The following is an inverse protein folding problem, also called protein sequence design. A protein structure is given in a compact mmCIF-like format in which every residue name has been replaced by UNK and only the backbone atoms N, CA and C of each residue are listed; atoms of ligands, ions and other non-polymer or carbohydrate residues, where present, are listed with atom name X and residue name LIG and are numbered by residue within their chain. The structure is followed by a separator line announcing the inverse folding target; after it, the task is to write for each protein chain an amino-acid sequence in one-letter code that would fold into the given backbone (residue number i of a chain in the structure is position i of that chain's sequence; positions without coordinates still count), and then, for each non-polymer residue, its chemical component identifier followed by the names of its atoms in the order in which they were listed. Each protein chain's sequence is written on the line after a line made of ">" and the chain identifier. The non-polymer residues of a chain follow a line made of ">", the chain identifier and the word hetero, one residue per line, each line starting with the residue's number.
data_IF_953784224041
#
_entry.id   IF_953784224041
#
_cell.length_a   1.000
_cell.length_b   1.000
_cell.length_c   1.000
_cell.angle_alpha   90.00
_cell.angle_beta   90.00
_cell.angle_gamma   90.00
#
_symmetry.space_group_name_H-M   'P 1'
#
loop_
_entity.id
_entity.type
_entity.pdbx_description
1 polymer ?
#
# COMPACT_ATOMS: atom_id res chain seq x y z
N UNK A 1 -7.87 65.24 -51.19
CA UNK A 1 -6.74 64.46 -52.15
C UNK A 1 -7.54 63.51 -51.82
N UNK A 2 -8.02 62.54 -53.01
CA UNK A 2 -8.12 61.18 -53.89
C UNK A 2 -7.52 60.49 -53.43
N UNK A 3 -7.84 58.60 -52.80
CA UNK A 3 -7.44 57.78 -53.25
C UNK A 3 -8.14 56.67 -53.21
N UNK A 4 -8.30 56.33 -54.14
CA UNK A 4 -9.39 55.64 -54.45
C UNK A 4 -8.64 53.83 -54.79
N UNK A 5 -9.33 52.91 -54.43
CA UNK A 5 -8.90 51.41 -54.75
C UNK A 5 -9.09 50.00 -54.02
N UNK A 6 -9.75 49.08 -54.03
CA UNK A 6 -10.43 48.75 -55.20
C UNK A 6 -11.94 47.75 -54.27
N UNK A 7 -12.87 47.97 -54.73
CA UNK A 7 -14.43 46.74 -54.02
C UNK A 7 -13.94 45.77 -54.94
N UNK A 8 -14.03 44.36 -54.01
CA UNK A 8 -14.31 43.02 -54.48
C UNK A 8 -15.76 42.70 -53.86
N UNK A 9 -16.70 42.66 -54.60
CA UNK A 9 -18.05 42.07 -53.60
C UNK A 9 -18.52 40.55 -53.83
N UNK A 10 -19.51 40.28 -53.25
CA UNK A 10 -20.06 38.97 -53.77
C UNK A 10 -19.21 37.27 -53.38
N UNK A 11 -19.47 36.51 -52.08
CA UNK A 11 -21.14 35.83 -51.91
C UNK A 11 -21.06 35.35 -50.63
N UNK A 12 -22.52 36.07 -50.18
CA UNK A 12 -22.67 35.16 -49.20
C UNK A 12 -22.58 33.46 -49.26
N UNK A 13 -22.96 32.28 -47.94
CA UNK A 13 -23.16 31.10 -48.28
C UNK A 13 -21.21 30.11 -47.96
N UNK A 14 -21.10 30.07 -46.57
CA UNK A 14 -20.25 29.31 -46.42
C UNK A 14 -19.84 29.33 -44.61
N UNK A 15 -20.87 30.03 -43.78
CA UNK A 15 -19.97 30.00 -42.39
C UNK A 15 -20.93 28.92 -41.34
N UNK A 16 -21.34 28.05 -42.10
CA UNK A 16 -22.33 27.23 -41.51
C UNK A 16 -21.59 25.68 -40.61
N UNK A 17 -20.69 25.69 -42.05
CA UNK A 17 -19.94 24.17 -41.75
C UNK A 17 -18.52 24.00 -41.03
N UNK A 18 -17.98 25.15 -40.75
CA UNK A 18 -16.52 25.48 -39.82
C UNK A 18 -16.92 25.30 -38.43
N UNK A 19 -18.49 25.84 -38.53
CA UNK A 19 -18.66 26.61 -36.56
C UNK A 19 -19.03 24.90 -36.07
N UNK A 20 -18.81 23.51 -37.15
CA UNK A 20 -19.39 22.55 -36.59
C UNK A 20 -18.20 21.34 -36.38
N UNK A 21 -17.41 21.88 -37.19
CA UNK A 21 -16.08 21.05 -36.96
C UNK A 21 -15.50 21.35 -35.75
N UNK A 22 -15.23 23.00 -35.51
CA UNK A 22 -14.63 23.53 -34.18
C UNK A 22 -15.52 23.28 -32.64
N UNK A 23 -16.72 23.39 -32.89
CA UNK A 23 -17.57 22.25 -31.98
C UNK A 23 -17.62 20.92 -31.97
N UNK A 24 -17.07 20.24 -32.59
CA UNK A 24 -16.58 19.07 -32.53
C UNK A 24 -15.36 18.64 -32.03
N UNK A 25 -14.10 19.32 -32.23
CA UNK A 25 -13.16 19.51 -31.77
C UNK A 25 -13.16 20.14 -30.35
N UNK A 26 -14.09 21.11 -30.05
CA UNK A 26 -13.95 21.46 -28.44
C UNK A 26 -14.63 19.96 -27.77
N UNK A 27 -15.55 19.84 -28.43
CA UNK A 27 -16.53 18.38 -27.92
C UNK A 27 -15.37 16.95 -27.26
N UNK A 28 -13.66 17.17 -27.32
CA UNK A 28 -12.75 16.34 -27.18
C UNK A 28 -11.38 16.89 -26.63
N UNK A 29 -11.90 18.29 -25.77
CA UNK A 29 -10.88 18.27 -25.01
C UNK A 29 -10.96 17.85 -23.67
N UNK A 30 -9.53 17.61 -23.04
CA UNK A 30 -9.84 16.32 -21.97
C UNK A 30 -9.61 17.54 -21.10
N UNK A 31 -10.31 17.05 -19.80
CA UNK A 31 -10.61 15.92 -19.68
C UNK A 31 -11.60 14.96 -19.71
N UNK A 32 -12.15 13.82 -20.21
CA UNK A 32 -13.33 13.72 -21.05
C UNK A 32 -14.50 13.55 -19.96
N UNK A 33 -14.13 13.36 -18.58
CA UNK A 33 -14.86 13.07 -17.62
C UNK A 33 -15.53 14.10 -16.53
N UNK A 34 -15.00 14.99 -17.03
CA UNK A 34 -15.52 16.52 -16.40
C UNK A 34 -15.68 17.46 -17.96
N UNK A 35 -16.50 17.95 -17.77
CA UNK A 35 -17.10 18.89 -18.85
C UNK A 35 -16.80 20.18 -18.21
N UNK A 36 -17.10 20.36 -17.10
CA UNK A 36 -16.60 21.76 -16.36
C UNK A 36 -15.22 21.71 -16.38
N UNK A 37 -14.01 21.10 -15.91
CA UNK A 37 -12.68 20.83 -16.21
C UNK A 37 -12.51 21.11 -17.53
N UNK A 38 -12.63 20.36 -19.01
CA UNK A 38 -12.17 20.65 -19.91
C UNK A 38 -12.66 21.60 -20.63
N UNK A 39 -13.52 22.48 -20.40
CA UNK A 39 -14.21 24.08 -20.92
C UNK A 39 -12.85 25.25 -20.32
N UNK A 40 -12.34 24.78 -18.85
CA UNK A 40 -11.03 25.68 -18.69
C UNK A 40 -9.96 26.20 -19.76
N UNK A 41 -10.04 26.98 -19.84
CA UNK A 41 -9.43 27.48 -21.10
C UNK A 41 -8.04 27.85 -20.64
N UNK A 42 -7.32 28.01 -19.26
CA UNK A 42 -5.79 27.84 -18.59
C UNK A 42 -5.16 26.21 -19.03
N UNK A 43 -4.13 26.37 -18.64
CA UNK A 43 -3.28 25.02 -18.45
C UNK A 43 -3.71 24.38 -17.01
N UNK A 44 -4.56 24.90 -16.28
CA UNK A 44 -4.99 23.99 -15.10
C UNK A 44 -5.58 22.96 -15.27
N UNK A 45 -6.75 22.84 -16.98
CA UNK A 45 -6.96 21.64 -16.59
C UNK A 45 -6.07 20.52 -17.39
N UNK A 46 -5.03 20.64 -17.52
CA UNK A 46 -4.15 19.23 -17.57
C UNK A 46 -3.83 18.88 -16.37
N UNK A 47 -3.32 19.48 -15.59
CA UNK A 47 -3.17 19.22 -14.10
C UNK A 47 -4.31 18.90 -13.06
N UNK A 48 -5.05 19.29 -13.03
CA UNK A 48 -6.28 18.57 -12.24
C UNK A 48 -6.94 17.30 -13.08
N UNK A 49 -7.38 17.27 -14.50
CA UNK A 49 -7.59 16.08 -15.50
C UNK A 49 -6.28 15.06 -14.64
N UNK A 50 -5.41 15.19 -14.73
CA UNK A 50 -4.35 14.16 -14.12
C UNK A 50 -4.10 13.80 -13.26
N UNK A 51 -4.64 14.47 -12.01
CA UNK A 51 -4.73 14.69 -10.50
C UNK A 51 -6.34 13.99 -10.33
N UNK A 52 -7.20 13.71 -10.78
CA UNK A 52 -8.39 13.17 -10.79
C UNK A 52 -8.66 12.55 -11.01
N UNK A 53 -7.85 12.01 -12.29
CA UNK A 53 -7.69 10.83 -13.14
C UNK A 53 -8.68 9.87 -12.20
N UNK A 54 -8.16 9.73 -11.29
CA UNK A 54 -8.24 8.38 -10.21
C UNK A 54 -9.46 8.53 -8.83
N UNK A 55 -9.98 9.79 -8.94
CA UNK A 55 -10.88 9.89 -8.06
C UNK A 55 -12.32 9.40 -8.91
N UNK A 56 -12.79 8.25 -8.72
CA UNK A 56 -14.05 8.25 -9.67
C UNK A 56 -15.19 8.48 -9.19
N UNK A 57 -15.22 8.62 -7.63
CA UNK A 57 -16.25 9.26 -7.35
C UNK A 57 -17.09 10.78 -7.62
N UNK A 58 -15.82 11.32 -8.07
CA UNK A 58 -15.99 12.55 -8.70
C UNK A 58 -16.38 12.89 -9.60
N UNK A 59 -16.66 12.08 -10.94
CA UNK A 59 -16.92 11.61 -11.85
C UNK A 59 -17.93 11.74 -11.82
N UNK A 60 -18.29 12.97 -13.40
CA UNK A 60 -19.26 13.56 -13.70
C UNK A 60 -20.60 12.38 -14.43
N UNK A 61 -21.97 12.57 -13.52
CA UNK A 61 -22.77 11.60 -13.52
C UNK A 61 -22.74 9.99 -13.55
N UNK A 62 -21.47 9.90 -12.52
CA UNK A 62 -21.11 8.31 -12.44
C UNK A 62 -22.00 7.93 -11.46
N UNK A 63 -22.28 6.43 -11.31
CA UNK A 63 -23.35 5.56 -10.57
C UNK A 63 -22.16 4.74 -9.88
N UNK A 64 -22.94 4.33 -8.63
CA UNK A 64 -21.70 3.54 -7.41
C UNK A 64 -21.44 1.92 -8.24
N UNK A 65 -22.44 1.72 -8.92
CA UNK A 65 -22.20 0.51 -9.39
C UNK A 65 -20.79 0.51 -10.56
N UNK A 66 -20.71 1.52 -10.98
CA UNK A 66 -19.85 1.99 -11.68
C UNK A 66 -18.59 2.54 -11.74
N UNK A 67 -18.23 3.14 -10.09
CA UNK A 67 -16.86 3.14 -9.42
C UNK A 67 -16.73 1.75 -8.82
N UNK A 68 -17.27 0.95 -8.27
CA UNK A 68 -17.34 -0.49 -7.90
C UNK A 68 -16.40 -1.05 -9.04
N UNK A 69 -16.85 -1.47 -10.14
CA UNK A 69 -16.72 -1.81 -11.19
C UNK A 69 -15.07 -1.43 -12.23
N UNK A 70 -14.84 -0.27 -11.97
CA UNK A 70 -13.22 0.59 -12.61
C UNK A 70 -12.66 0.02 -11.60
N UNK A 71 -12.41 0.49 -9.79
CA UNK A 71 -11.57 -0.24 -8.74
C UNK A 71 -11.64 -1.68 -8.74
N UNK A 72 -12.34 -2.40 -9.30
CA UNK A 72 -12.03 -4.01 -9.64
C UNK A 72 -11.39 -4.20 -10.83
N UNK A 73 -11.88 -3.32 -11.78
CA UNK A 73 -10.87 -3.37 -13.26
C UNK A 73 -9.44 -2.56 -12.98
N UNK A 74 -9.13 -1.92 -12.25
CA UNK A 74 -7.91 -1.22 -11.96
C UNK A 74 -7.69 -1.71 -10.78
N UNK A 75 -7.80 -2.77 -10.12
CA UNK A 75 -6.79 -3.79 -9.28
C UNK A 75 -6.06 -5.15 -10.30
N UNK A 76 -7.06 -5.46 -11.35
CA UNK A 76 -6.74 -6.43 -12.53
C UNK A 76 -5.15 -5.60 -12.62
N UNK A 77 -5.35 -4.38 -13.55
CA UNK A 77 -4.48 -3.55 -14.30
C UNK A 77 -3.18 -3.43 -12.59
N UNK A 78 -3.21 -3.23 -11.83
CA UNK A 78 -2.39 -2.86 -11.05
C UNK A 78 -1.60 -4.21 -10.30
N UNK A 79 -2.56 -5.60 -10.31
CA UNK A 79 -2.03 -6.71 -10.42
C UNK A 79 -1.12 -7.42 -11.47
N UNK A 80 -1.32 -7.17 -12.84
CA UNK A 80 -0.65 -7.23 -14.13
C UNK A 80 0.49 -6.55 -14.00
N UNK A 81 1.11 -5.02 -13.33
CA UNK A 81 1.71 -4.48 -13.70
C UNK A 81 2.78 -5.20 -12.19
N UNK A 82 2.47 -5.50 -11.65
CA UNK A 82 2.71 -5.90 -10.46
C UNK A 82 3.94 -7.88 -11.13
N UNK A 83 3.00 -8.21 -11.68
CA UNK A 83 3.33 -9.44 -12.67
C UNK A 83 4.30 -8.97 -13.85
N UNK A 84 4.46 -8.23 -14.62
CA UNK A 84 5.17 -7.67 -15.40
C UNK A 84 6.54 -6.64 -14.88
N UNK A 85 6.58 -6.66 -13.67
CA UNK A 85 7.61 -6.26 -13.29
C UNK A 85 8.42 -6.98 -12.32
N UNK A 86 8.18 -8.04 -11.73
CA UNK A 86 8.37 -8.99 -11.29
C UNK A 86 9.02 -10.28 -12.34
N UNK A 87 8.24 -10.54 -13.47
CA UNK A 87 8.60 -10.93 -15.01
C UNK A 87 10.25 -10.50 -15.35
N UNK A 88 10.14 -8.78 -15.15
CA UNK A 88 11.39 -7.83 -15.87
C UNK A 88 12.41 -8.49 -15.12
N UNK A 89 12.47 -8.17 -13.56
CA UNK A 89 13.80 -8.58 -12.72
C UNK A 89 13.99 -10.07 -13.15
N UNK A 90 12.92 -10.99 -12.81
CA UNK A 90 13.36 -12.35 -13.19
C UNK A 90 14.18 -12.56 -14.87
N UNK A 91 13.78 -11.71 -16.00
CA UNK A 91 14.63 -11.60 -17.26
C UNK A 91 15.72 -11.09 -17.05
N UNK A 92 15.73 -10.13 -16.39
CA UNK A 92 17.34 -9.42 -16.52
C UNK A 92 18.20 -10.24 -15.55
N UNK A 93 17.95 -10.76 -14.56
CA UNK A 93 18.55 -11.82 -13.89
C UNK A 93 18.84 -13.05 -14.67
N UNK A 94 18.60 -13.58 -15.57
CA UNK A 94 18.36 -14.74 -16.32
C UNK A 94 19.66 -13.97 -17.18
N UNK A 95 18.86 -13.15 -17.77
CA UNK A 95 20.17 -12.48 -19.36
C UNK A 95 21.34 -12.14 -19.13
N UNK A 96 21.23 -10.78 -18.07
CA UNK A 96 22.49 -10.25 -17.63
C UNK A 96 23.20 -10.45 -16.20
N UNK A 97 22.89 -11.73 -15.54
CA UNK A 97 22.99 -11.96 -14.25
C UNK A 97 23.87 -12.48 -14.06
N UNK A 98 24.79 -12.75 -13.08
CA UNK A 98 25.68 -14.15 -13.11
C UNK A 98 25.62 -15.19 -11.63
N UNK A 99 24.20 -15.37 -12.49
CA UNK A 99 23.70 -15.94 -11.14
C UNK A 99 24.00 -17.76 -10.96
N UNK A 100 24.63 -18.38 -12.18
CA UNK A 100 25.33 -19.66 -12.23
C UNK A 100 26.86 -19.74 -11.62
N UNK A 101 27.34 -18.48 -11.70
CA UNK A 101 28.72 -18.11 -11.36
C UNK A 101 28.77 -17.96 -9.76
N UNK A 102 27.05 -17.33 -9.21
CA UNK A 102 27.00 -17.16 -8.02
C UNK A 102 27.10 -18.42 -7.57
N UNK A 103 27.95 -19.11 -7.02
CA UNK A 103 28.13 -20.00 -6.22
C UNK A 103 28.31 -19.93 -4.74
N UNK A 104 29.63 -18.93 -4.28
CA UNK A 104 29.33 -18.75 -2.99
C UNK A 104 29.12 -17.58 -2.37
N UNK A 105 27.77 -17.04 -1.91
CA UNK A 105 27.51 -15.96 -1.28
C UNK A 105 28.48 -14.72 -0.88
N UNK A 106 30.16 -15.75 0.41
CA UNK A 106 30.77 -15.20 0.35
C UNK A 106 31.35 -13.71 0.11
N UNK A 107 31.88 -14.54 -1.27
CA UNK A 107 32.50 -14.33 -2.01
C UNK A 107 32.22 -13.31 -3.40
N UNK A 108 31.31 -14.09 -3.95
CA UNK A 108 30.45 -13.83 -4.67
C UNK A 108 29.57 -12.56 -4.47
N UNK A 109 30.00 -11.36 -5.55
CA UNK A 109 28.73 -10.09 -5.10
C UNK A 109 27.95 -10.69 -6.28
N UNK A 110 26.24 -9.92 -6.20
CA UNK A 110 25.46 -10.39 -7.11
C UNK A 110 26.03 -8.84 -8.25
N UNK A 111 26.12 -9.17 -9.61
CA UNK A 111 25.83 -8.24 -10.29
C UNK A 111 24.39 -6.64 -10.48
N UNK A 112 23.84 -6.91 -9.82
CA UNK A 112 22.79 -6.31 -9.56
C UNK A 112 22.43 -5.91 -8.07
N UNK A 113 22.75 -4.52 -6.93
CA UNK A 113 22.20 -4.57 -5.33
C UNK A 113 20.47 -4.48 -5.94
N UNK A 114 20.23 -5.95 -5.76
CA UNK A 114 18.30 -6.00 -4.83
C UNK A 114 18.81 -7.19 -4.25
N UNK A 115 17.98 -7.18 -3.72
CA UNK A 115 17.76 -8.65 -2.67
C UNK A 115 17.67 -9.74 -2.80
N UNK A 116 16.74 -9.58 -4.52
CA UNK A 116 16.24 -10.69 -5.23
C UNK A 116 17.14 -12.13 -5.66
N UNK A 117 18.61 -11.73 -5.67
CA UNK A 117 19.16 -12.51 -6.16
C UNK A 117 19.18 -13.90 -4.92
N UNK A 118 19.18 -13.28 -3.76
CA UNK A 118 19.22 -13.94 -2.23
C UNK A 118 17.96 -14.92 -1.96
N UNK A 119 17.26 -14.01 -2.27
CA UNK A 119 15.55 -14.35 -2.33
C UNK A 119 15.79 -15.89 -2.99
N UNK A 120 16.05 -15.10 -4.61
CA UNK A 120 15.85 -16.68 -5.49
C UNK A 120 16.61 -17.57 -5.22
N UNK A 121 17.73 -17.38 -5.03
CA UNK A 121 18.81 -18.57 -4.48
C UNK A 121 17.75 -19.01 -3.12
N UNK A 122 17.79 -18.63 -2.17
CA UNK A 122 16.94 -19.68 -1.15
C UNK A 122 15.92 -20.21 -1.21
N UNK A 123 15.13 -19.82 -2.28
CA UNK A 123 14.08 -20.70 -2.98
C UNK A 123 13.92 -21.91 -3.94
N UNK A 124 15.76 -22.11 -3.73
CA UNK A 124 16.15 -23.05 -5.14
C UNK A 124 16.58 -22.92 -6.33
N UNK A 125 16.43 -21.51 -6.89
CA UNK A 125 16.80 -21.16 -8.11
C UNK A 125 18.53 -21.63 -8.70
N UNK A 126 19.08 -22.61 -9.29
CA UNK A 126 20.70 -22.62 -9.49
C UNK A 126 21.07 -22.41 -10.72
N UNK A 127 20.17 -21.84 -11.62
CA UNK A 127 20.51 -21.98 -13.44
C UNK A 127 19.40 -20.94 -13.62
N UNK A 128 20.08 -20.24 -15.13
CA UNK A 128 20.01 -18.87 -15.91
C UNK A 128 18.39 -19.10 -16.43
N UNK A 129 18.14 -20.65 -16.58
CA UNK A 129 16.59 -21.21 -17.64
C UNK A 129 15.64 -21.10 -16.47
N UNK A 130 15.82 -21.28 -15.01
CA UNK A 130 15.00 -21.53 -14.41
C UNK A 130 14.09 -19.96 -14.20
N UNK A 131 14.94 -18.95 -14.17
CA UNK A 131 14.30 -17.89 -14.09
C UNK A 131 14.02 -17.13 -15.17
N UNK A 132 14.43 -17.83 -16.39
CA UNK A 132 13.79 -17.40 -17.80
C UNK A 132 12.65 -18.04 -17.93
N UNK A 133 12.16 -19.24 -17.06
CA UNK A 133 11.04 -19.63 -17.51
C UNK A 133 10.04 -19.36 -16.67
N UNK A 134 10.41 -18.79 -15.47
CA UNK A 134 9.83 -18.24 -14.34
C UNK A 134 9.43 -16.66 -14.79
N UNK A 135 10.04 -15.97 -15.63
CA UNK A 135 9.74 -14.72 -16.47
C UNK A 135 8.73 -14.84 -17.67
N UNK A 136 8.87 -15.90 -18.38
CA UNK A 136 7.80 -16.53 -19.58
C UNK A 136 6.57 -16.85 -18.63
N UNK A 137 6.33 -17.49 -17.44
CA UNK A 137 5.14 -17.76 -16.77
C UNK A 137 4.56 -16.78 -16.22
N UNK A 138 5.42 -15.58 -15.35
CA UNK A 138 4.61 -14.32 -15.04
C UNK A 138 4.35 -13.64 -16.11
N UNK A 139 4.89 -13.68 -17.53
CA UNK A 139 4.37 -12.76 -18.57
C UNK A 139 2.89 -13.22 -18.99
N UNK A 140 2.97 -14.76 -18.79
CA UNK A 140 1.44 -15.25 -19.50
C UNK A 140 0.76 -15.16 -18.72
N UNK A 141 1.12 -14.88 -16.87
CA UNK A 141 0.00 -14.85 -15.78
C UNK A 141 -0.50 -12.86 -16.17
N UNK A 142 0.41 -11.98 -16.43
CA UNK A 142 0.49 -10.71 -16.77
C UNK A 142 -0.69 -10.32 -17.61
N UNK A 143 -0.49 -11.24 -19.07
CA UNK A 143 -1.80 -11.23 -19.92
C UNK A 143 -2.92 -12.06 -19.30
N UNK A 144 -2.82 -12.23 -18.82
CA UNK A 144 -4.49 -13.49 -18.26
C UNK A 144 -5.07 -11.96 -17.35
N UNK A 145 -4.28 -11.44 -16.69
CA UNK A 145 -4.74 -10.12 -15.53
C UNK A 145 -5.57 -9.41 -16.52
N UNK A 146 -4.66 -8.88 -17.35
CA UNK A 146 -4.87 -7.86 -18.06
C UNK A 146 -6.31 -8.85 -18.59
N UNK A 147 -6.58 -9.52 -19.39
CA UNK A 147 -8.01 -10.12 -20.12
C UNK A 147 -9.38 -9.89 -19.34
N UNK A 148 -8.75 -10.60 -17.94
CA UNK A 148 -9.75 -10.99 -16.80
C UNK A 148 -10.20 -9.21 -16.83
N UNK A 149 -9.26 -8.14 -16.16
CA UNK A 149 -9.67 -7.20 -16.21
C UNK A 149 -10.54 -6.34 -16.97
N UNK A 150 -10.16 -6.46 -18.91
CA UNK A 150 -11.11 -6.39 -19.62
C UNK A 150 -11.96 -7.15 -19.63
N UNK A 151 -12.34 -8.71 -19.64
CA UNK A 151 -13.45 -9.26 -19.24
C UNK A 151 -14.27 -8.75 -18.36
N UNK A 152 -14.36 -8.82 -17.09
CA UNK A 152 -15.50 -7.74 -16.16
C UNK A 152 -15.79 -6.88 -16.57
N UNK A 153 -15.47 -5.96 -17.69
CA UNK A 153 -15.94 -4.58 -17.96
C UNK A 153 -17.14 -4.81 -19.24
N UNK A 154 -16.78 -6.23 -19.49
CA UNK A 154 -17.87 -6.22 -20.43
C UNK A 154 -19.22 -6.57 -19.57
N UNK A 155 -20.38 -6.34 -20.40
CA UNK A 155 -22.07 -6.16 -19.72
C UNK A 155 -22.44 -7.48 -19.32
N UNK A 156 -22.02 -8.44 -19.67
CA UNK A 156 -21.99 -10.00 -19.54
C UNK A 156 -21.47 -10.25 -18.41
N UNK A 157 -20.86 -9.90 -18.29
CA UNK A 157 -19.82 -10.45 -17.40
C UNK A 157 -19.40 -9.46 -15.88
N UNK A 158 -20.02 -8.14 -15.82
CA UNK A 158 -19.75 -7.07 -14.82
C UNK A 158 -20.35 -7.98 -13.86
N UNK A 159 -19.61 -7.75 -12.65
CA UNK A 159 -20.07 -8.51 -11.19
C UNK A 159 -21.54 -7.20 -11.01
N UNK A 160 -22.26 -7.90 -9.98
CA UNK A 160 -23.41 -6.81 -9.46
C UNK A 160 -22.62 -6.15 -8.57
N UNK A 161 -23.38 -5.22 -7.68
CA UNK A 161 -23.22 -4.67 -6.40
C UNK A 161 -23.20 -4.85 -5.19
N UNK A 162 -23.94 -5.91 -5.26
CA UNK A 162 -24.52 -6.75 -4.27
C UNK A 162 -23.20 -7.56 -3.84
N UNK A 163 -22.58 -8.33 -4.92
CA UNK A 163 -21.57 -9.44 -5.00
C UNK A 163 -20.28 -8.10 -4.12
N UNK A 164 -20.41 -7.23 -4.64
CA UNK A 164 -18.97 -6.36 -4.00
C UNK A 164 -19.17 -6.29 -2.54
N UNK A 165 -20.54 -5.88 -2.12
CA UNK A 165 -20.73 -5.63 -0.32
C UNK A 165 -20.58 -7.00 0.28
N UNK A 166 -21.01 -7.94 -0.42
CA UNK A 166 -20.75 -9.25 0.36
C UNK A 166 -19.11 -9.64 1.39
N UNK A 167 -19.21 -8.96 2.02
CA UNK A 167 -17.83 -8.78 3.00
C UNK A 167 -17.36 -9.98 3.21
N UNK A 168 -18.24 -11.21 4.06
CA UNK A 168 -18.18 -12.34 4.61
C UNK A 168 -17.64 -13.28 3.58
N UNK A 169 -18.08 -12.74 2.45
CA UNK A 169 -17.65 -14.11 1.13
C UNK A 169 -16.57 -13.78 0.74
N UNK A 170 -16.02 -12.50 0.60
CA UNK A 170 -14.75 -11.80 0.43
C UNK A 170 -14.01 -12.10 1.54
N UNK A 171 -13.90 -11.92 2.76
CA UNK A 171 -12.77 -12.61 4.10
C UNK A 171 -12.35 -13.81 3.87
N UNK A 172 -13.50 -14.53 3.76
CA UNK A 172 -13.41 -16.09 3.71
C UNK A 172 -12.92 -16.96 2.20
N UNK A 173 -13.03 -16.26 1.13
CA UNK A 173 -12.36 -16.59 -0.05
C UNK A 173 -10.87 -16.27 0.14
N UNK A 174 -10.02 -14.80 0.48
CA UNK A 174 -9.38 -14.27 0.94
C UNK A 174 -8.55 -15.26 2.15
N UNK A 175 -8.94 -15.64 3.23
CA UNK A 175 -8.27 -15.64 4.04
C UNK A 175 -8.34 -17.36 3.93
N UNK A 176 -9.25 -18.18 3.16
CA UNK A 176 -8.86 -19.64 3.11
C UNK A 176 -8.29 -19.62 1.85
N UNK A 177 -8.92 -19.06 0.85
CA UNK A 177 -8.12 -19.43 -0.54
C UNK A 177 -6.82 -18.64 -0.84
N UNK A 178 -6.60 -17.44 -0.59
CA UNK A 178 -5.10 -16.66 -0.94
C UNK A 178 -4.51 -16.93 -0.02
N UNK A 179 -4.80 -16.75 1.50
CA UNK A 179 -3.97 -16.78 2.42
C UNK A 179 -3.32 -18.26 2.54
N UNK A 180 -4.52 -19.23 3.07
CA UNK A 180 -4.26 -21.00 3.42
C UNK A 180 -3.94 -21.76 2.26
N UNK A 181 -4.52 -21.30 1.15
CA UNK A 181 -4.15 -22.45 -0.10
C UNK A 181 -2.91 -22.00 -1.18
N UNK A 182 -2.27 -20.85 -1.10
CA UNK A 182 -1.49 -20.59 -1.13
C UNK A 182 0.06 -21.17 -0.54
N UNK A 183 0.15 -21.28 0.65
CA UNK A 183 0.74 -22.14 1.59
C UNK A 183 0.66 -23.73 1.62
N UNK A 184 -0.33 -24.06 0.96
CA UNK A 184 -0.67 -25.74 1.08
C UNK A 184 0.52 -26.82 0.96
N UNK A 185 1.07 -27.68 2.22
CA UNK A 185 2.05 -28.51 1.95
C UNK A 185 1.00 -30.26 2.07
N UNK A 186 1.22 -31.18 1.31
CA UNK A 186 0.47 -32.10 1.43
C UNK A 186 0.92 -33.10 2.74
N UNK A 187 -0.22 -33.09 3.56
CA UNK A 187 -0.40 -33.83 4.76
C UNK A 187 -0.72 -35.65 4.25
N UNK A 188 0.77 -35.80 4.92
CA UNK A 188 0.67 -37.36 5.58
C UNK A 188 1.57 -37.53 6.37
N UNK A 189 0.88 -38.11 7.54
CA UNK A 189 1.58 -38.53 9.05
C UNK A 189 2.66 -37.06 9.60
N UNK A 190 2.22 -36.63 10.51
CA UNK A 190 2.74 -35.52 11.59
C UNK A 190 3.56 -35.47 12.41
N UNK A 191 4.59 -34.50 12.67
CA UNK A 191 5.13 -33.84 13.75
C UNK A 191 7.00 -35.07 14.02
N UNK A 192 6.45 -36.05 14.43
CA UNK A 192 7.75 -36.98 14.73
C UNK A 192 8.80 -37.55 13.62
N UNK A 193 8.20 -37.74 12.57
CA UNK A 193 9.11 -37.75 11.21
C UNK A 193 10.07 -37.10 11.03
N UNK A 194 9.44 -36.07 10.57
CA UNK A 194 9.76 -34.96 10.04
C UNK A 194 10.21 -33.90 10.41
N UNK A 195 10.82 -33.97 12.14
CA UNK A 195 11.48 -33.43 12.56
C UNK A 195 12.71 -33.67 13.14
N UNK A 196 12.73 -35.13 12.38
CA UNK A 196 13.96 -35.71 13.16
C UNK A 196 15.04 -35.68 12.19
N UNK A 197 16.30 -35.43 12.52
CA UNK A 197 17.92 -35.13 12.18
C UNK A 197 17.93 -33.94 11.16
N UNK A 198 17.67 -32.56 11.84
CA UNK A 198 17.77 -31.18 11.09
C UNK A 198 19.54 -31.51 10.59
N UNK A 199 19.47 -30.21 9.68
CA UNK A 199 20.59 -30.15 8.89
C UNK A 199 21.78 -29.33 10.27
N UNK A 200 22.87 -30.29 10.16
CA UNK A 200 24.08 -29.81 10.91
C UNK A 200 24.66 -28.43 10.88
N UNK A 201 24.87 -28.03 12.52
CA UNK A 201 25.49 -26.64 12.35
C UNK A 201 26.93 -26.20 11.35
N UNK A 202 27.34 -27.41 11.01
CA UNK A 202 28.42 -27.53 9.99
C UNK A 202 28.08 -27.88 8.39
N UNK A 203 26.51 -27.68 8.21
CA UNK A 203 25.65 -27.87 7.02
C UNK A 203 26.45 -27.03 5.75
N UNK A 204 27.12 -27.37 4.70
CA UNK A 204 27.11 -26.51 3.66
C UNK A 204 25.45 -26.60 2.79
N UNK A 205 25.04 -25.14 2.50
CA UNK A 205 24.26 -25.25 1.74
C UNK A 205 24.30 -25.00 0.46
N UNK A 206 23.55 -25.76 -0.42
CA UNK A 206 23.36 -26.14 -1.70
C UNK A 206 24.35 -27.77 -1.67
N UNK A 207 24.58 -28.07 -1.18
CA UNK A 207 25.45 -29.37 -0.90
C UNK A 207 24.80 -30.42 -0.41
N UNK A 208 25.02 -31.75 -0.29
CA UNK A 208 24.65 -33.02 0.16
C UNK A 208 25.36 -33.27 1.74
N UNK A 209 26.52 -32.26 1.99
CA UNK A 209 27.54 -32.47 2.98
C UNK A 209 26.93 -31.83 4.43
N UNK A 210 26.70 -33.23 5.30
CA UNK A 210 26.23 -32.39 6.93
C UNK A 210 24.59 -32.06 6.53
N UNK A 211 23.72 -32.81 5.57
CA UNK A 211 22.38 -32.40 5.35
C UNK A 211 21.77 -33.88 6.29
N UNK A 212 20.83 -32.85 7.04
CA UNK A 212 19.57 -33.85 8.10
C UNK A 212 18.53 -34.18 6.64
N UNK A 213 17.13 -35.23 7.57
CA UNK A 213 16.64 -35.93 6.84
C UNK A 213 15.10 -34.97 7.45
N UNK A 214 14.82 -33.62 7.95
CA UNK A 214 14.23 -33.42 8.57
C UNK A 214 13.55 -31.79 7.91
N UNK A 215 12.57 -32.32 7.83
CA UNK A 215 11.32 -31.06 6.51
C UNK A 215 10.63 -30.12 7.46
N UNK A 216 10.76 -30.71 8.66
CA UNK A 216 10.43 -29.03 9.86
C UNK A 216 10.76 -28.75 10.78
N UNK A 217 11.61 -28.15 11.26
CA UNK A 217 12.37 -27.84 12.31
C UNK A 217 11.71 -26.20 13.04
N UNK A 218 11.74 -26.52 14.77
CA UNK A 218 11.59 -25.83 15.18
C UNK A 218 12.01 -24.12 15.21
N UNK A 219 13.34 -24.56 14.58
CA UNK A 219 13.93 -23.49 14.44
C UNK A 219 14.03 -23.01 12.87
N UNK A 220 12.93 -22.64 12.03
CA UNK A 220 12.73 -21.82 10.84
C UNK A 220 11.51 -22.16 9.95
N UNK A 221 10.94 -23.88 9.66
CA UNK A 221 10.31 -24.29 8.79
C UNK A 221 8.56 -23.88 9.00
N UNK A 222 8.37 -23.72 10.19
CA UNK A 222 6.82 -23.86 10.96
C UNK A 222 5.96 -22.98 10.81
N UNK A 223 6.87 -21.69 9.99
CA UNK A 223 6.05 -20.50 10.17
C UNK A 223 4.99 -20.28 8.88
N UNK A 224 5.12 -21.36 7.83
CA UNK A 224 3.94 -20.49 7.01
C UNK A 224 3.53 -21.49 7.34
N UNK A 225 3.17 -23.13 7.65
CA UNK A 225 2.36 -24.52 8.14
C UNK A 225 1.58 -23.66 9.60
N UNK A 226 1.98 -22.82 10.52
CA UNK A 226 0.87 -22.06 11.09
C UNK A 226 0.69 -21.23 10.89
N UNK A 227 1.00 -20.20 10.04
CA UNK A 227 0.07 -19.02 9.37
C UNK A 227 -0.69 -19.72 8.71
N UNK A 228 -0.78 -20.67 7.63
CA UNK A 228 -1.85 -21.32 7.01
C UNK A 228 -2.85 -21.81 7.80
N UNK A 229 -2.56 -22.87 8.81
CA UNK A 229 -3.65 -23.12 9.74
C UNK A 229 -4.52 -22.03 10.39
N UNK A 230 -3.97 -20.85 11.01
CA UNK A 230 -4.36 -20.07 11.34
C UNK A 230 -5.41 -18.91 10.08
N UNK A 231 -4.94 -18.76 9.02
CA UNK A 231 -5.87 -18.82 7.87
C UNK A 231 -6.40 -19.47 7.85
N UNK A 232 -6.71 -21.09 7.39
CA UNK A 232 -7.67 -22.02 7.19
C UNK A 232 -8.86 -21.80 8.50
N UNK A 233 -8.26 -21.47 9.86
CA UNK A 233 -9.25 -21.51 10.91
C UNK A 233 -10.21 -19.81 9.98
N UNK A 234 -9.36 -19.10 10.11
CA UNK A 234 -9.77 -17.57 10.12
C UNK A 234 -10.94 -17.38 8.54
N UNK A 235 -10.70 -18.07 7.37
CA UNK A 235 -10.86 -18.26 6.22
C UNK A 235 -12.94 -19.14 6.77
N UNK A 236 -12.74 -19.99 7.49
CA UNK A 236 -14.33 -20.48 7.81
C UNK A 236 -15.06 -19.78 8.80
N UNK A 237 -14.29 -18.41 9.46
CA UNK A 237 -15.21 -17.56 10.71
C UNK A 237 -16.26 -17.09 10.20
N UNK A 238 -16.32 -16.86 8.95
CA UNK A 238 -17.44 -15.87 8.98
C UNK A 238 -18.94 -16.85 8.22
N UNK A 239 -19.86 -16.71 8.36
CA UNK A 239 -21.13 -16.92 7.63
C UNK A 239 -21.61 -16.42 5.98
N UNK A 240 -21.53 -18.30 5.30
CA UNK A 240 -21.66 -17.81 3.96
C UNK A 240 -22.70 -18.94 3.52
N UNK A 241 -23.19 -19.09 2.40
CA UNK A 241 -24.54 -19.90 2.03
C UNK A 241 -24.76 -21.08 2.60
N UNK A 242 -24.12 -22.01 3.75
CA UNK A 242 -24.04 -22.81 3.97
C UNK A 242 -24.63 -22.71 5.36
N UNK A 243 -24.88 -21.92 6.24
CA UNK A 243 -25.41 -21.02 7.41
C UNK A 243 -24.86 -21.84 8.30
N UNK A 244 -23.45 -21.75 8.64
CA UNK A 244 -22.11 -22.14 9.27
C UNK A 244 -21.38 -21.12 9.28
N UNK A 245 -21.04 -20.47 10.97
CA UNK A 245 -19.95 -18.71 10.72
C UNK A 245 -20.94 -18.10 11.54
N UNK A 246 -20.29 -17.09 11.36
CA UNK A 246 -20.72 -15.45 12.10
C UNK A 246 -20.75 -14.71 11.69
N UNK A 247 -21.59 -13.64 11.77
CA UNK A 247 -22.27 -12.50 11.27
C UNK A 247 -21.33 -11.69 11.48
N UNK A 248 -20.55 -10.73 10.68
CA UNK A 248 -19.13 -9.68 11.87
C UNK A 248 -19.86 -8.33 11.54
N UNK A 249 -21.76 -8.15 11.73
CA UNK A 249 -22.35 -7.27 12.43
C UNK A 249 -22.52 -7.46 13.52
N UNK A 250 -23.07 -8.91 14.04
CA UNK A 250 -22.61 -9.38 15.75
C UNK A 250 -21.63 -9.82 16.53
N UNK A 251 -20.26 -9.86 15.66
CA UNK A 251 -18.97 -9.62 15.95
C UNK A 251 -18.46 -8.43 16.43
N UNK A 252 -19.30 -7.52 15.96
CA UNK A 252 -18.58 -5.65 15.86
C UNK A 252 -18.97 -5.54 17.67
N UNK A 253 -20.49 -6.15 18.28
CA UNK A 253 -21.12 -5.86 19.14
C UNK A 253 -20.77 -6.71 20.63
N UNK A 254 -19.26 -7.25 20.24
CA UNK A 254 -18.84 -8.12 21.47
C UNK A 254 -17.50 -8.11 21.81
N UNK A 255 -16.68 -7.51 20.94
CA UNK A 255 -15.12 -7.66 21.24
C UNK A 255 -14.38 -7.32 22.16
N UNK A 256 -13.48 -7.84 23.18
CA UNK A 256 -12.48 -7.30 24.00
C UNK A 256 -11.48 -7.97 23.71
N UNK A 257 -9.81 -7.78 23.79
CA UNK A 257 -8.45 -8.03 23.63
C UNK A 257 -7.82 -8.68 24.45
N UNK A 258 -6.70 -9.82 24.35
CA UNK A 258 -5.71 -9.89 24.29
C UNK A 258 -4.75 -10.69 23.48
N UNK A 259 -3.11 -10.06 23.41
CA UNK A 259 -2.29 -10.44 23.51
C UNK A 259 -1.37 -11.47 22.74
N UNK A 260 -0.12 -10.89 22.16
CA UNK A 260 0.55 -10.77 21.19
C UNK A 260 1.88 -11.97 21.60
N UNK A 261 2.39 -13.18 20.39
CA UNK A 261 3.64 -12.84 20.31
C UNK A 261 4.39 -14.20 19.18
N UNK A 262 5.82 -13.86 18.23
CA UNK A 262 6.05 -14.71 17.15
C UNK A 262 7.67 -14.70 17.09
N UNK A 263 8.31 -15.10 16.80
CA UNK A 263 9.68 -15.26 16.82
C UNK A 263 10.80 -15.04 15.51
N UNK A 264 12.57 -14.82 15.32
CA UNK A 264 12.73 -14.89 14.36
C UNK A 264 13.32 -15.48 13.04
N UNK A 265 13.33 -15.71 11.74
CA UNK A 265 14.43 -16.13 10.80
C UNK A 265 15.15 -15.47 10.13
N UNK A 266 16.55 -15.74 9.45
CA UNK A 266 16.88 -15.47 7.81
C UNK A 266 18.47 -15.00 8.25
N UNK A 267 19.27 -15.94 8.01
CA UNK A 267 20.84 -15.70 8.60
C UNK A 267 21.63 -15.57 6.93
N UNK A 268 21.19 -15.61 6.05
CA UNK A 268 22.11 -15.50 4.90
C UNK A 268 22.31 -13.98 4.42
N UNK A 269 21.00 -13.21 4.36
CA UNK A 269 21.02 -11.57 4.18
C UNK A 269 21.62 -10.55 5.08
N UNK A 270 22.09 -11.64 6.52
CA UNK A 270 22.72 -10.93 7.58
C UNK A 270 24.28 -10.32 7.00
N UNK A 271 24.98 -11.34 6.38
CA UNK A 271 25.94 -10.89 5.92
C UNK A 271 26.16 -9.74 4.41
N UNK A 272 25.17 -9.06 3.69
CA UNK A 272 25.02 -8.58 2.93
C UNK A 272 24.44 -6.82 3.61
N UNK A 273 25.53 -6.01 4.24
CA UNK A 273 25.06 -4.81 5.09
C UNK A 273 24.47 -3.66 4.00
N UNK A 274 24.74 -3.89 2.71
CA UNK A 274 23.90 -2.94 1.50
C UNK A 274 22.83 -3.10 1.35
N UNK A 275 22.48 -4.61 1.32
CA UNK A 275 20.85 -5.26 1.07
C UNK A 275 20.08 -5.01 2.23
N UNK A 276 20.44 -5.08 2.99
CA UNK A 276 20.03 -5.41 4.61
C UNK A 276 19.56 -3.46 4.30
N UNK A 277 20.31 -2.50 4.80
CA UNK A 277 20.39 -1.24 4.64
C UNK A 277 18.83 -0.67 3.61
N UNK A 278 19.18 -0.96 2.59
CA UNK A 278 18.39 -0.60 1.46
C UNK A 278 16.98 -1.38 1.74
N UNK A 279 16.85 -2.42 2.04
CA UNK A 279 15.56 -2.94 2.17
C UNK A 279 14.99 -2.21 3.67
N UNK A 280 15.64 -2.31 4.41
CA UNK A 280 14.98 -1.59 5.52
C UNK A 280 14.34 -0.02 5.48
N UNK A 281 15.55 0.57 4.57
CA UNK A 281 15.05 2.02 4.30
C UNK A 281 13.69 1.62 3.61
N UNK A 282 13.51 1.33 2.46
CA UNK A 282 12.93 1.10 1.46
C UNK A 282 11.39 0.54 2.07
N UNK A 283 10.98 -0.26 3.28
CA UNK A 283 10.17 -0.88 3.59
C UNK A 283 9.51 -0.03 4.72
N UNK A 284 10.67 1.11 5.31
CA UNK A 284 10.03 1.74 6.35
C UNK A 284 9.60 3.32 5.62
N UNK A 285 10.15 3.51 3.90
CA UNK A 285 9.59 4.58 3.74
C UNK A 285 8.00 4.43 3.09
N UNK A 286 7.88 2.72 2.03
CA UNK A 286 6.57 2.56 2.12
C UNK A 286 5.90 2.19 3.30
N UNK A 287 5.86 2.07 4.33
CA UNK A 287 5.40 1.77 5.71
C UNK A 287 4.85 3.51 6.04
N UNK A 288 5.35 4.57 5.81
CA UNK A 288 5.42 5.85 6.11
C UNK A 288 4.32 6.36 5.26
N UNK A 289 4.45 6.23 3.78
CA UNK A 289 3.37 6.24 2.83
C UNK A 289 2.08 5.53 3.14
N UNK A 290 2.22 4.51 3.58
CA UNK A 290 1.01 3.28 3.56
C UNK A 290 -0.26 3.94 4.84
N UNK A 291 0.80 4.41 5.56
CA UNK A 291 -0.01 5.32 7.10
C UNK A 291 -0.38 6.75 6.60
N UNK A 292 0.18 7.06 6.26
CA UNK A 292 0.25 8.33 5.46
C UNK A 292 -1.32 8.45 5.13
N UNK A 293 -1.49 7.66 4.01
CA UNK A 293 -2.35 7.41 2.93
C UNK A 293 -3.47 6.63 3.88
N UNK A 294 -3.53 5.40 4.64
CA UNK A 294 -4.53 5.96 5.74
C UNK A 294 -5.08 6.86 6.65
N UNK A 295 -4.48 7.82 6.83
CA UNK A 295 -5.12 8.70 7.79
C UNK A 295 -5.71 9.72 6.69
N UNK A 296 -5.12 9.74 5.89
CA UNK A 296 -5.86 10.96 4.66
C UNK A 296 -7.55 9.90 3.99
N UNK A 297 -7.19 9.15 3.48
CA UNK A 297 -8.44 8.30 3.76
C UNK A 297 -9.09 8.18 4.55
N UNK A 298 -9.17 8.17 5.88
CA UNK A 298 -9.78 8.53 6.59
C UNK A 298 -10.40 9.99 6.90
N UNK A 299 -9.91 10.61 6.30
CA UNK A 299 -10.12 11.97 6.43
C UNK A 299 -11.72 12.12 5.45
N UNK A 300 -10.74 11.65 4.20
CA UNK A 300 -11.59 11.99 2.83
C UNK A 300 -13.10 10.64 3.31
N UNK A 301 -13.06 9.77 3.59
CA UNK A 301 -14.40 9.21 4.71
C UNK A 301 -15.29 10.09 5.87
N UNK A 302 -14.59 10.66 6.43
CA UNK A 302 -14.90 11.44 7.47
C UNK A 302 -15.98 12.81 6.74
N UNK A 303 -15.62 13.15 5.40
CA UNK A 303 -16.03 14.29 4.79
C UNK A 303 -16.91 14.28 3.86
N UNK A 304 -16.51 12.56 2.82
CA UNK A 304 -17.60 12.55 2.15
C UNK A 304 -18.95 11.62 2.38
N UNK A 305 -18.38 10.52 3.24
CA UNK A 305 -19.18 9.41 3.48
C UNK A 305 -19.76 9.24 5.03
N UNK A 306 -19.65 9.75 5.99
CA UNK A 306 -19.77 9.56 7.35
C UNK A 306 -20.79 10.28 7.52
N UNK A 307 -22.06 9.45 8.35
CA UNK A 307 -23.02 10.23 8.10
C UNK A 307 -23.26 10.15 9.85
N UNK A 308 -23.82 11.42 10.32
CA UNK A 308 -23.82 11.83 11.67
C UNK A 308 -25.20 10.77 12.24
N UNK A 309 -26.76 10.73 11.62
CA UNK A 309 -28.03 10.14 12.35
C UNK A 309 -27.66 8.44 12.02
N UNK A 310 -26.42 8.23 11.48
CA UNK A 310 -26.62 6.77 11.33
C UNK A 310 -25.78 6.06 12.32
N UNK A 311 -24.94 7.02 12.49
CA UNK A 311 -23.95 6.59 13.55
C UNK A 311 -24.08 7.46 15.05
N UNK A 312 -25.06 7.80 15.52
CA UNK A 312 -25.81 8.68 16.23
C UNK A 312 -25.25 7.63 17.83
N UNK A 313 -24.66 7.74 18.71
CA UNK A 313 -24.56 6.90 20.14
C UNK A 313 -23.37 6.21 19.90
N UNK A 314 -22.47 5.64 19.01
CA UNK A 314 -22.24 4.78 18.83
C UNK A 314 -20.28 5.48 18.73
N UNK A 315 -19.27 4.74 18.93
CA UNK A 315 -17.72 5.31 19.09
C UNK A 315 -17.15 5.93 18.66
N UNK A 316 -18.01 6.54 17.34
CA UNK A 316 -16.93 7.44 16.08
C UNK A 316 -17.53 8.70 16.44
N UNK A 317 -19.41 8.61 16.87
CA UNK A 317 -19.52 10.27 17.32
C UNK A 317 -18.89 10.69 18.32
N UNK A 318 -18.71 9.62 20.02
CA UNK A 318 -18.12 10.02 21.24
C UNK A 318 -16.85 10.82 20.74
N UNK A 319 -16.47 9.83 19.71
CA UNK A 319 -14.72 10.16 19.69
C UNK A 319 -14.91 11.60 18.98
N UNK A 320 -15.45 12.14 18.27
CA UNK A 320 -15.39 13.16 17.55
C UNK A 320 -15.72 14.32 18.85
N UNK A 321 -16.35 13.92 19.61
CA UNK A 321 -17.45 15.08 20.40
C UNK A 321 -16.28 15.16 21.96
N UNK A 322 -15.44 14.28 21.81
CA UNK A 322 -14.25 14.29 22.15
C UNK A 322 -13.03 14.76 22.37
N UNK A 323 -12.55 15.69 20.10
CA UNK A 323 -11.50 15.76 19.68
C UNK A 323 -10.54 16.34 19.60
N UNK A 324 -11.20 17.37 20.83
CA UNK A 324 -10.23 18.34 21.47
C UNK A 324 -9.22 17.51 22.40
N UNK A 325 -10.09 16.87 22.98
CA UNK A 325 -8.75 16.42 24.28
C UNK A 325 -8.16 15.81 23.69
N UNK A 326 -8.20 14.75 22.75
CA UNK A 326 -7.34 13.62 22.08
C UNK A 326 -6.23 14.75 21.53
N UNK A 327 -6.78 15.96 20.75
CA UNK A 327 -5.72 16.78 19.82
C UNK A 327 -4.45 17.33 21.42
N UNK A 328 -4.94 18.05 22.05
CA UNK A 328 -4.72 18.18 23.32
C UNK A 328 -3.26 17.25 23.84
N UNK A 329 -3.71 16.12 24.26
CA UNK A 329 -3.00 15.17 24.75
C UNK A 329 -1.58 14.67 23.94
N UNK A 330 -2.25 14.58 22.28
CA UNK A 330 -1.23 14.34 21.55
C UNK A 330 -0.07 15.66 21.35
N UNK A 331 -1.17 17.21 21.61
CA UNK A 331 0.19 17.89 21.60
C UNK A 331 1.39 18.28 22.65
N UNK A 332 0.71 17.82 23.43
CA UNK A 332 1.02 18.35 24.97
C UNK A 332 2.32 16.88 25.14
N UNK A 333 2.18 15.80 24.63
CA UNK A 333 2.92 14.58 24.21
C UNK A 333 4.26 14.83 23.62
N UNK A 334 3.92 15.81 22.39
CA UNK A 334 4.77 15.62 21.64
C UNK A 334 5.80 16.51 21.71
N UNK A 335 5.15 17.71 22.62
CA UNK A 335 5.69 18.89 23.23
C UNK A 335 7.11 18.34 24.33
N UNK A 336 6.27 17.77 25.43
CA UNK A 336 7.16 16.95 26.16
C UNK A 336 8.44 16.22 25.78
N UNK A 337 7.90 15.24 25.21
CA UNK A 337 8.85 14.72 24.23
C UNK A 337 10.11 15.43 23.41
N UNK A 338 9.76 16.40 22.88
CA UNK A 338 10.50 17.68 22.02
C UNK A 338 11.36 18.22 22.94
N UNK A 339 10.72 18.68 24.48
CA UNK A 339 11.59 19.55 24.88
C UNK A 339 12.95 18.93 25.61
N UNK A 340 12.26 17.82 26.10
CA UNK A 340 13.46 17.14 27.39
C UNK A 340 14.43 16.15 26.08
N UNK A 341 14.35 15.92 24.71
CA UNK A 341 14.93 15.09 23.98
C UNK A 341 16.00 16.37 23.56
N UNK A 342 15.54 17.16 22.75
CA UNK A 342 16.25 18.39 22.47
C UNK A 342 16.82 18.84 23.48
N UNK A 343 16.70 19.45 24.42
CA UNK A 343 17.22 19.55 26.16
C UNK A 343 18.61 19.00 26.78
N UNK A 344 17.95 17.40 26.35
CA UNK A 344 19.47 16.51 26.48
C UNK A 344 20.14 16.61 25.50
N UNK A 345 19.93 16.81 24.01
CA UNK A 345 20.94 16.73 23.21
C UNK A 345 21.76 18.24 23.31
N UNK A 346 21.09 19.06 23.23
CA UNK A 346 21.53 20.51 23.49
C UNK A 346 22.78 20.75 24.74
N UNK A 347 22.19 19.89 26.07
CA UNK A 347 22.87 19.70 27.33
C UNK A 347 24.50 18.97 26.86
N UNK A 348 23.99 17.58 26.20
CA UNK A 348 25.23 17.14 26.00
C UNK A 348 26.34 18.14 24.88
N UNK A 349 25.81 18.13 23.80
CA UNK A 349 26.56 18.80 23.05
C UNK A 349 27.23 20.75 23.54
N UNK A 350 26.64 20.64 24.68
CA UNK A 350 27.02 21.78 25.22
C UNK A 350 28.52 21.65 26.45
N UNK A 351 28.36 20.36 27.11
CA UNK A 351 29.05 19.39 28.13
C UNK A 351 30.58 19.09 26.99
N UNK A 352 30.10 19.20 25.94
CA UNK A 352 31.93 18.31 25.25
C UNK A 352 32.53 19.35 24.84
N UNK A 353 32.39 20.41 24.28
CA UNK A 353 33.17 21.71 23.64
C UNK A 353 33.96 22.19 25.24
N UNK A 354 33.61 21.76 27.02
CA UNK A 354 33.86 22.59 27.65
C UNK A 354 34.93 21.40 28.52
N UNK A 355 34.99 20.04 27.55
CA UNK A 355 35.80 19.33 28.12
C UNK A 355 35.42 18.93 29.50
N UNK A 356 34.20 19.06 29.53
CA UNK A 356 33.99 18.41 30.91
C UNK A 356 32.21 17.00 30.71
N UNK A 357 33.02 16.00 29.45
CA UNK A 357 32.29 15.04 29.22
C UNK A 357 31.64 14.14 30.53
N UNK A 358 32.06 14.36 31.73
CA UNK A 358 31.58 13.48 33.14
C UNK A 358 29.98 14.10 33.26
N UNK A 359 30.00 15.38 32.48
CA UNK A 359 28.45 15.93 33.37
C UNK A 359 27.13 15.51 32.11
N UNK A 360 27.50 14.73 31.41
CA UNK A 360 26.75 14.40 30.11
C UNK A 360 25.87 13.80 31.36
N UNK A 361 24.73 14.07 31.01
CA UNK A 361 23.43 12.88 31.57
C UNK A 361 23.21 11.54 31.01
N UNK A 362 23.93 11.44 29.95
CA UNK A 362 23.57 10.14 29.42
C UNK A 362 25.00 9.39 28.68
N UNK A 363 26.18 8.96 29.03
CA UNK A 363 27.14 8.73 28.54
C UNK A 363 27.20 7.56 27.66
N UNK A 364 27.10 7.82 26.21
CA UNK A 364 27.36 6.84 24.90
C UNK A 364 26.80 5.73 24.68
N UNK A 365 26.99 4.85 25.94
CA UNK A 365 26.10 3.16 25.24
C UNK A 365 24.52 3.92 25.29
N UNK A 366 24.19 4.57 25.63
CA UNK A 366 22.26 5.28 25.86
C UNK A 366 22.16 6.26 24.32
N UNK A 367 22.71 5.90 23.33
CA UNK A 367 22.96 6.55 21.89
C UNK A 367 21.38 6.29 21.48
N UNK A 368 21.05 5.13 21.46
CA UNK A 368 19.92 4.30 21.55
C UNK A 368 18.32 4.56 22.38
N UNK A 369 18.55 5.31 23.14
CA UNK A 369 17.93 5.89 23.95
C UNK A 369 17.16 7.45 23.47
N UNK A 370 18.39 8.11 22.94
CA UNK A 370 18.05 9.30 22.80
C UNK A 370 17.72 9.30 21.26
N UNK A 371 18.06 8.19 20.33
CA UNK A 371 17.46 8.39 19.23
C UNK A 371 15.85 7.72 19.38
N UNK A 372 15.77 6.57 19.65
CA UNK A 372 14.35 5.79 19.86
C UNK A 372 13.52 7.38 20.51
N UNK A 373 13.87 7.77 21.36
CA UNK A 373 12.94 8.93 21.87
C UNK A 373 12.89 9.79 20.67
N UNK A 374 13.85 10.54 19.60
CA UNK A 374 14.07 11.11 18.87
C UNK A 374 12.60 10.86 17.46
N UNK A 375 12.64 9.58 17.37
CA UNK A 375 11.65 8.51 17.02
C UNK A 375 10.15 8.90 17.42
N UNK A 376 10.20 8.79 18.97
CA UNK A 376 9.27 8.79 19.37
C UNK A 376 8.52 10.28 19.10
N UNK A 377 9.19 10.93 19.51
CA UNK A 377 8.54 12.52 18.64
C UNK A 377 8.39 12.66 17.59
N UNK A 378 8.83 12.39 16.40
CA UNK A 378 8.80 12.37 14.73
C UNK A 378 7.02 11.04 14.82
N UNK A 379 6.90 9.91 15.70
CA UNK A 379 5.67 9.45 15.49
C UNK A 379 4.64 9.92 16.23
N UNK A 380 4.59 10.63 17.89
CA UNK A 380 3.38 11.53 18.32
C UNK A 380 3.32 12.86 17.31
N UNK A 381 4.72 13.54 16.74
CA UNK A 381 3.73 15.06 16.23
C UNK A 381 3.78 14.42 14.44
N UNK A 382 3.92 13.19 13.89
CA UNK A 382 2.78 13.23 12.43
C UNK A 382 1.19 12.74 12.96
N UNK A 383 1.63 11.49 14.21
CA UNK A 383 0.18 11.51 14.47
C UNK A 383 -0.50 13.02 15.16
N UNK A 384 -0.06 13.22 15.26
CA UNK A 384 -1.18 14.56 16.18
C UNK A 384 -1.62 15.22 14.57
N UNK A 385 -0.03 15.52 13.86
CA UNK A 385 -0.87 15.80 12.71
C UNK A 385 -1.55 15.52 11.46
N UNK A 386 -1.66 14.27 11.55
CA UNK A 386 -2.54 13.29 10.64
C UNK A 386 -4.13 13.52 11.66
N UNK A 387 -4.18 12.73 12.66
CA UNK A 387 -5.13 12.95 13.88
C UNK A 387 -6.21 14.08 13.79
N UNK A 388 -5.49 14.99 14.17
CA UNK A 388 -6.07 16.78 14.11
C UNK A 388 -6.84 16.78 12.33
N UNK A 389 -6.26 16.60 11.82
CA UNK A 389 -6.75 16.68 9.93
C UNK A 389 -7.96 16.07 10.01
N UNK A 390 -8.23 14.71 10.53
CA UNK A 390 -8.94 13.74 10.28
C UNK A 390 -10.09 14.32 11.28
N UNK A 391 -9.51 14.50 12.16
CA UNK A 391 -11.01 15.11 13.37
C UNK A 391 -11.21 16.53 13.28
N UNK A 392 -10.49 17.61 12.50
CA UNK A 392 -10.98 18.83 12.07
C UNK A 392 -11.39 18.85 10.31
N UNK A 393 -11.64 17.70 9.63
CA UNK A 393 -11.70 17.33 8.16
C UNK A 393 -13.35 17.92 8.40
N UNK A 394 -14.16 17.92 9.01
CA UNK A 394 -15.91 18.22 8.56
C UNK A 394 -15.95 19.83 9.06
N UNK A 395 -15.63 20.11 10.29
CA UNK A 395 -15.70 21.57 10.93
C UNK A 395 -14.59 21.62 11.69
N UNK A 396 -14.15 23.22 12.19
CA UNK A 396 -13.50 23.45 12.89
C UNK A 396 -14.12 25.38 13.94
N UNK A 397 -13.29 25.56 14.50
CA UNK A 397 -13.86 26.85 14.98
C UNK A 397 -13.66 28.07 13.95
N UNK A 398 -12.55 27.40 13.71
CA UNK A 398 -12.59 28.80 12.45
C UNK A 398 -12.95 28.86 11.32
N UNK A 399 -13.36 27.40 11.01
CA UNK A 399 -14.49 27.31 9.81
C UNK A 399 -15.20 26.00 9.79
N UNK A 400 -16.39 26.77 10.73
CA UNK A 400 -17.63 25.63 11.20
C UNK A 400 -18.26 24.60 10.03
N UNK A 401 -18.24 25.36 8.31
CA UNK A 401 -18.34 24.43 7.30
C UNK A 401 -17.58 23.78 6.30
N UNK A 402 -16.71 23.39 6.97
CA UNK A 402 -15.26 23.02 6.24
C UNK A 402 -15.45 21.78 4.79
N UNK A 403 -16.64 21.02 5.57
CA UNK A 403 -17.07 19.63 4.52
C UNK A 403 -17.42 20.23 3.70
N UNK A 404 -18.44 21.40 2.86
CA UNK A 404 -19.39 22.00 2.01
C UNK A 404 -18.03 22.84 1.25
N UNK A 405 -16.88 23.27 1.89
CA UNK A 405 -16.22 24.00 1.40
C UNK A 405 -14.93 22.63 0.65
N UNK A 406 -14.55 21.95 1.13
CA UNK A 406 -13.59 20.67 0.87
C UNK A 406 -14.53 19.97 -0.76
N UNK A 407 -15.54 20.17 -0.57
CA UNK A 407 -16.57 19.41 -1.79
C UNK A 407 -16.55 19.87 -2.81
N UNK A 408 -16.83 21.56 -2.36
CA UNK A 408 -16.57 22.78 -3.58
C UNK A 408 -15.25 22.76 -4.02
N UNK A 409 -14.25 22.55 -3.34
CA UNK A 409 -13.13 22.85 -4.21
C UNK A 409 -12.67 22.29 -5.74
N UNK A 410 -13.74 21.21 -6.21
CA UNK A 410 -14.04 20.82 -7.56
C UNK A 410 -14.35 22.28 -7.87
N UNK A 411 -13.94 22.46 -9.37
CA UNK A 411 -14.14 23.98 -9.89
C UNK A 411 -15.31 23.98 -9.92
N UNK A 412 -15.98 24.75 -9.15
CA UNK A 412 -17.21 25.57 -9.35
C UNK A 412 -17.31 26.82 -10.31
N UNK A 413 -17.04 26.06 -11.94
CA UNK A 413 -17.17 27.53 -12.86
C UNK A 413 -18.83 26.38 -13.66
#
# INVERSE_FOLDING_TARGET
>A
MTSFGIQGRVIGVTHYRLGGILKIIMVLRFPRFSQGLAQDPTTHHIWFGIALTHDFESLEDIIEERVYLNIFASHFSQLAIIFLWTSGNMFHLAFKGNFESYSDPHFDQPTVESSVYQWWYTIGLRTNEYPYIGALLLLFIFAIFLIAGLLHLQPKWKPSISWFKIVESSLNHHFLGLFARGEYVPWNNFLYLYARNPDSSSHVFGTAKWVGKAILTLLGDHQHLAITFIFLVAGHMYRINFGIGNNMKDLLDVHITPGRRLGRGHKIIEQDFTTQAALYTHHQYIAGFIMTGAFAHGAIFFIRDYNLEQNEDNVLARMLDHKEAFVSHLSWASLFLGFHTLGLCVHNDVTLPFGTPEYQFLTIDHGDFLVNRAIAIGLHTTTLILVKGVLDARCSKLMPIKRISVIVFHPMA
#
